data_IF_156042932804
#
_entry.id   IF_156042932804
#
_cell.length_a   1.000
_cell.length_b   1.000
_cell.length_c   1.000
_cell.angle_alpha   90.00
_cell.angle_beta   90.00
_cell.angle_gamma   90.00
#
_symmetry.space_group_name_H-M   'P 1'
#
loop_
_entity.id
_entity.type
_entity.pdbx_description
1 polymer ?
#
# COMPACT_ATOMS: atom_id res chain seq x y z
N UNK A 1 51.67 16.04 -30.87
CA UNK A 1 51.05 16.61 -31.51
C UNK A 1 50.12 15.98 -32.39
N UNK A 2 48.97 15.95 -32.34
CA UNK A 2 47.92 17.24 -33.02
C UNK A 2 46.97 17.30 -32.29
N UNK A 3 46.18 18.15 -32.31
CA UNK A 3 45.03 18.76 -31.13
C UNK A 3 43.58 19.27 -32.05
N UNK A 4 42.38 19.79 -31.98
CA UNK A 4 41.27 18.85 -31.51
C UNK A 4 40.44 19.17 -32.65
N UNK A 5 39.68 18.99 -32.90
CA UNK A 5 38.01 19.34 -33.60
C UNK A 5 37.13 18.56 -32.70
N UNK A 6 36.34 20.08 -31.90
CA UNK A 6 34.70 19.88 -32.11
C UNK A 6 34.51 21.04 -32.93
N UNK A 7 33.02 22.11 -32.88
CA UNK A 7 32.13 21.35 -32.29
C UNK A 7 31.06 21.80 -33.49
N UNK A 8 29.55 21.12 -33.30
CA UNK A 8 28.16 21.31 -33.81
C UNK A 8 27.52 21.16 -32.39
N UNK A 9 26.74 22.01 -32.38
CA UNK A 9 25.99 23.10 -32.60
C UNK A 9 24.87 22.62 -33.50
N UNK A 10 23.78 22.46 -33.31
CA UNK A 10 22.46 22.42 -33.57
C UNK A 10 21.33 22.58 -32.13
N UNK A 11 21.19 23.75 -31.92
CA UNK A 11 19.74 23.52 -31.13
C UNK A 11 19.07 24.51 -32.65
N UNK A 12 17.13 24.41 -32.50
CA UNK A 12 16.73 25.37 -32.36
C UNK A 12 15.65 24.91 -31.49
N UNK A 13 15.55 26.01 -30.49
CA UNK A 13 14.13 26.23 -29.91
C UNK A 13 12.89 26.14 -30.37
N UNK A 14 12.07 25.86 -30.48
CA UNK A 14 10.27 25.49 -30.43
C UNK A 14 9.69 25.89 -29.62
N UNK A 15 9.05 27.07 -29.63
CA UNK A 15 7.92 27.45 -28.62
C UNK A 15 6.57 26.91 -29.26
N UNK A 16 6.10 26.30 -28.02
CA UNK A 16 4.48 26.06 -28.14
C UNK A 16 4.06 26.29 -26.72
N UNK A 17 3.43 27.38 -26.44
CA UNK A 17 2.91 28.25 -25.42
C UNK A 17 1.51 27.44 -25.91
N UNK A 18 0.90 27.67 -24.65
CA UNK A 18 -0.76 27.65 -24.38
C UNK A 18 -1.33 26.44 -24.97
N UNK A 19 -1.57 26.00 -23.24
CA UNK A 19 -3.13 25.31 -22.95
C UNK A 19 -3.52 25.02 -21.60
N UNK A 20 -3.01 26.54 -21.52
CA UNK A 20 -4.13 26.59 -20.22
C UNK A 20 -5.21 26.63 -20.03
N UNK A 21 -5.74 25.03 -19.98
CA UNK A 21 -7.35 24.89 -19.48
C UNK A 21 -7.89 25.60 -18.52
N UNK A 22 -8.58 26.39 -17.99
CA UNK A 22 -9.12 27.55 -17.14
C UNK A 22 -9.58 26.10 -16.08
N UNK A 23 -8.90 26.89 -14.38
CA UNK A 23 -9.25 26.30 -13.44
C UNK A 23 -10.28 26.97 -13.08
N UNK A 24 -11.65 26.45 -12.32
CA UNK A 24 -12.29 27.10 -12.17
C UNK A 24 -12.09 27.46 -11.00
N UNK A 25 -12.30 28.91 -10.52
CA UNK A 25 -12.27 29.60 -9.49
C UNK A 25 -13.42 29.36 -8.29
N UNK A 26 -13.03 28.66 -7.68
CA UNK A 26 -14.11 27.62 -6.52
C UNK A 26 -13.56 28.95 -5.55
N UNK A 27 -14.66 30.18 -5.20
CA UNK A 27 -14.62 30.77 -4.53
C UNK A 27 -14.41 30.65 -2.99
N UNK A 28 -13.69 30.90 -2.28
CA UNK A 28 -13.19 30.72 -0.83
C UNK A 28 -14.32 31.35 -0.37
N UNK A 29 -15.25 30.26 0.83
CA UNK A 29 -15.89 30.47 1.62
C UNK A 29 -15.18 31.32 2.84
N UNK A 30 -16.09 33.37 2.89
CA UNK A 30 -16.03 34.01 3.68
C UNK A 30 -15.87 32.96 5.17
N UNK A 31 -14.73 33.17 6.12
CA UNK A 31 -14.39 32.42 7.31
C UNK A 31 -14.85 33.81 7.97
N UNK A 32 -16.60 33.26 8.48
CA UNK A 32 -17.16 34.02 9.61
C UNK A 32 -16.61 33.81 10.61
N UNK A 33 -15.96 35.00 10.94
CA UNK A 33 -15.90 34.36 12.68
C UNK A 33 -16.14 34.02 13.81
N UNK A 34 -15.70 33.59 14.60
CA UNK A 34 -15.25 32.59 16.37
C UNK A 34 -16.50 33.02 16.57
N UNK A 35 -17.17 31.82 17.36
CA UNK A 35 -17.05 31.80 19.25
C UNK A 35 -15.88 31.09 19.57
N UNK A 36 -15.58 31.81 20.42
CA UNK A 36 -14.48 30.96 21.72
C UNK A 36 -15.62 30.07 22.04
N UNK A 37 -15.40 28.67 22.09
CA UNK A 37 -15.82 27.44 22.78
C UNK A 37 -14.39 27.27 24.22
N UNK A 38 -15.32 28.08 25.06
CA UNK A 38 -14.25 27.31 26.69
C UNK A 38 -14.45 25.60 26.24
N UNK A 39 -13.36 25.73 27.29
CA UNK A 39 -12.94 23.92 27.43
C UNK A 39 -14.07 23.98 28.52
N UNK A 40 -14.55 22.58 28.36
CA UNK A 40 -14.84 21.79 29.69
C UNK A 40 -14.10 21.45 30.69
N UNK A 41 -14.19 21.75 31.48
CA UNK A 41 -13.09 20.90 32.95
C UNK A 41 -14.03 19.12 33.01
N UNK A 42 -13.11 18.65 33.32
CA UNK A 42 -12.92 17.09 34.18
C UNK A 42 -13.83 16.92 34.14
N UNK A 43 -14.54 15.15 34.00
CA UNK A 43 -15.30 14.22 34.98
C UNK A 43 -15.24 13.04 34.22
N UNK A 44 -13.89 12.01 34.09
CA UNK A 44 -14.15 11.00 35.36
C UNK A 44 -15.76 10.75 34.53
N UNK A 45 -15.35 9.33 33.78
CA UNK A 45 -15.96 8.21 33.88
C UNK A 45 -15.70 7.01 33.46
N UNK A 46 -14.29 6.18 33.64
CA UNK A 46 -15.05 4.88 33.73
C UNK A 46 -16.08 4.61 33.96
N UNK A 47 -16.79 3.41 32.64
CA UNK A 47 -17.93 2.67 33.32
C UNK A 47 -18.55 2.40 31.69
N UNK A 48 -19.07 0.96 31.37
CA UNK A 48 -18.77 -0.37 31.95
C UNK A 48 -19.56 -0.85 30.64
N UNK A 49 -18.84 -1.73 29.74
CA UNK A 49 -19.38 -2.76 28.49
C UNK A 49 -20.44 -3.69 29.11
N UNK A 50 -21.41 -3.00 29.48
CA UNK A 50 -22.71 -3.47 29.92
C UNK A 50 -23.42 -3.69 28.19
N UNK A 51 -23.18 -4.88 27.41
CA UNK A 51 -23.81 -5.03 26.08
C UNK A 51 -25.82 -5.90 27.18
N UNK A 52 -26.46 -5.00 27.41
CA UNK A 52 -27.83 -5.05 27.84
C UNK A 52 -28.75 -4.52 26.42
N UNK A 53 -28.43 -5.79 25.50
CA UNK A 53 -29.67 -6.51 24.88
C UNK A 53 -31.00 -6.02 25.99
N UNK A 54 -32.00 -5.55 25.38
CA UNK A 54 -33.59 -5.64 26.39
C UNK A 54 -33.80 -4.41 27.77
N UNK A 55 -34.46 -3.50 26.85
CA UNK A 55 -35.27 -2.49 27.31
C UNK A 55 -36.20 -2.03 26.25
N UNK A 56 -37.52 -3.24 26.02
CA UNK A 56 -38.57 -2.67 25.66
C UNK A 56 -39.65 -1.35 26.72
N UNK A 57 -38.19 -0.56 26.65
CA UNK A 57 -39.18 0.81 27.19
C UNK A 57 -40.41 1.42 25.94
N UNK A 58 -41.14 0.67 26.45
CA UNK A 58 -42.86 1.63 25.76
C UNK A 58 -42.73 2.87 26.66
N UNK A 59 -41.88 3.80 26.72
CA UNK A 59 -42.58 5.25 27.28
C UNK A 59 -43.28 5.79 26.36
N UNK A 60 -44.37 5.66 26.44
CA UNK A 60 -45.99 5.99 25.53
C UNK A 60 -45.68 7.57 25.86
N UNK A 61 -45.00 8.22 26.18
CA UNK A 61 -45.12 9.82 26.71
C UNK A 61 -45.21 10.49 24.83
N UNK A 62 -46.47 11.73 25.47
CA UNK A 62 -47.17 11.90 24.65
C UNK A 62 -46.62 13.33 24.33
N UNK A 63 -44.92 13.01 23.14
CA UNK A 63 -44.63 14.04 22.25
C UNK A 63 -45.05 14.12 21.00
N UNK A 64 -46.10 15.51 20.68
CA UNK A 64 -46.41 15.47 19.37
C UNK A 64 -45.29 14.90 18.31
N UNK A 65 -46.04 15.04 17.23
CA UNK A 65 -45.02 13.71 15.87
C UNK A 65 -43.90 14.70 15.69
N UNK A 66 -43.55 16.19 16.11
CA UNK A 66 -42.41 16.65 15.69
C UNK A 66 -41.69 16.38 16.58
N UNK A 67 -41.50 15.92 17.57
CA UNK A 67 -40.46 15.83 18.59
C UNK A 67 -39.87 14.46 18.85
N UNK A 68 -40.63 13.47 18.19
CA UNK A 68 -40.14 12.56 17.85
C UNK A 68 -39.25 12.10 16.34
N UNK A 69 -39.45 12.80 15.54
CA UNK A 69 -38.84 13.22 14.76
C UNK A 69 -37.34 13.96 14.37
N UNK A 70 -37.58 14.92 15.34
CA UNK A 70 -35.77 15.55 16.19
C UNK A 70 -34.63 14.27 17.01
N UNK A 71 -35.60 13.52 17.12
CA UNK A 71 -34.89 12.86 18.36
C UNK A 71 -34.44 11.61 17.36
N UNK A 72 -35.18 11.06 16.64
CA UNK A 72 -34.51 9.93 15.76
C UNK A 72 -33.71 10.83 14.71
N UNK A 73 -33.74 11.65 14.03
CA UNK A 73 -32.51 12.51 13.33
C UNK A 73 -31.65 12.51 14.22
N UNK A 74 -31.58 13.16 15.27
CA UNK A 74 -30.09 13.16 16.27
C UNK A 74 -29.59 12.09 16.65
N UNK A 75 -30.46 10.71 16.64
CA UNK A 75 -29.63 9.56 16.53
C UNK A 75 -29.25 8.97 15.34
N UNK A 76 -30.16 9.15 14.41
CA UNK A 76 -29.43 8.38 12.68
C UNK A 76 -27.72 9.67 12.83
N UNK A 77 -27.74 10.89 13.41
CA UNK A 77 -26.24 11.91 13.10
C UNK A 77 -25.58 10.47 13.95
N UNK A 78 -25.94 10.47 14.92
CA UNK A 78 -24.39 10.21 15.79
C UNK A 78 -24.51 8.90 15.44
N UNK A 79 -25.11 8.04 14.75
CA UNK A 79 -24.82 6.78 14.49
C UNK A 79 -23.96 7.22 13.13
N UNK A 80 -24.63 8.12 12.12
CA UNK A 80 -23.65 8.21 10.93
C UNK A 80 -22.31 9.17 11.42
N UNK A 81 -22.04 9.43 12.30
CA UNK A 81 -20.48 9.80 13.00
C UNK A 81 -19.83 9.17 12.60
N UNK A 82 -20.46 7.93 14.14
CA UNK A 82 -19.66 6.93 14.48
C UNK A 82 -19.24 5.98 13.39
N UNK A 83 -20.11 5.52 12.46
CA UNK A 83 -20.02 4.92 10.95
C UNK A 83 -18.61 5.79 10.23
N UNK A 84 -18.86 7.09 10.27
CA UNK A 84 -17.66 7.88 9.30
C UNK A 84 -16.09 7.62 10.34
N UNK A 85 -16.39 7.91 11.91
CA UNK A 85 -15.34 7.83 11.84
C UNK A 85 -14.53 6.26 12.19
N UNK A 86 -15.40 4.91 12.16
CA UNK A 86 -14.94 4.29 11.99
C UNK A 86 -14.35 3.61 10.79
N UNK A 87 -15.11 4.32 9.41
CA UNK A 87 -14.67 3.99 7.78
C UNK A 87 -13.25 4.81 7.86
N UNK A 88 -13.02 6.01 8.36
CA UNK A 88 -11.59 6.25 8.37
C UNK A 88 -10.79 5.92 8.67
N UNK A 89 -11.25 4.95 10.17
CA UNK A 89 -10.01 4.46 10.87
C UNK A 89 -9.58 2.88 10.02
N UNK A 90 -10.25 2.61 9.72
CA UNK A 90 -10.08 1.23 8.42
C UNK A 90 -9.45 1.73 7.19
N UNK A 91 -9.77 2.78 6.26
CA UNK A 91 -9.08 3.64 5.55
C UNK A 91 -7.60 3.63 5.64
N UNK A 92 -7.22 4.48 6.96
CA UNK A 92 -6.09 4.61 7.17
C UNK A 92 -5.21 3.66 8.08
N UNK A 93 -5.87 2.47 8.16
CA UNK A 93 -5.37 1.25 8.32
C UNK A 93 -4.86 0.37 7.08
N UNK A 94 -5.65 0.19 6.58
CA UNK A 94 -5.32 -0.22 4.76
C UNK A 94 -4.21 0.44 4.49
N UNK A 95 -4.26 1.81 4.40
CA UNK A 95 -3.43 2.37 3.53
C UNK A 95 -2.00 2.26 4.85
N UNK A 96 -1.56 1.52 5.82
CA UNK A 96 -0.57 1.88 6.78
C UNK A 96 -0.08 0.34 5.94
N UNK A 97 -1.04 -0.95 5.61
CA UNK A 97 -1.03 -2.40 5.51
C UNK A 97 -0.79 -1.92 3.80
N UNK A 98 -0.40 -1.50 3.13
CA UNK A 98 -0.15 -1.11 1.65
C UNK A 98 1.04 -0.22 1.39
N UNK A 99 1.43 0.71 2.29
CA UNK A 99 2.84 1.55 2.55
C UNK A 99 3.54 0.53 2.98
N UNK A 100 3.36 -0.33 3.86
CA UNK A 100 4.37 -1.58 4.25
C UNK A 100 5.08 -2.25 3.24
N UNK A 101 3.89 -2.87 2.54
CA UNK A 101 3.76 -4.04 1.11
C UNK A 101 4.79 -3.61 0.06
N UNK A 102 4.95 -1.66 0.11
CA UNK A 102 5.70 -1.17 -0.94
C UNK A 102 6.74 -1.07 -0.15
N UNK A 103 7.10 -0.76 0.96
CA UNK A 103 8.76 -0.92 1.53
C UNK A 103 9.27 -2.36 1.58
N UNK A 104 8.07 -2.84 1.66
CA UNK A 104 8.71 -5.02 1.87
C UNK A 104 9.68 -5.62 0.11
N UNK A 105 7.77 -4.80 -0.61
CA UNK A 105 8.64 -5.20 -2.47
C UNK A 105 9.84 -4.01 -2.76
N UNK A 106 10.16 -2.73 -2.29
CA UNK A 106 11.45 -2.21 -2.53
C UNK A 106 12.51 -3.11 -1.72
N UNK A 107 12.20 -3.67 -0.53
CA UNK A 107 13.92 -4.04 -0.44
C UNK A 107 13.54 -5.42 -0.93
N UNK A 108 12.76 -6.13 -1.42
CA UNK A 108 13.15 -7.60 -2.04
C UNK A 108 14.04 -6.98 -3.26
N UNK A 109 13.25 -5.88 -4.17
CA UNK A 109 13.75 -5.37 -5.47
C UNK A 109 15.41 -5.02 -5.35
N UNK A 110 15.51 -4.26 -4.66
CA UNK A 110 16.74 -4.65 -3.67
C UNK A 110 18.05 -5.56 -3.22
N UNK A 111 17.02 -7.32 -3.52
CA UNK A 111 17.90 -7.94 -3.05
C UNK A 111 17.91 -8.27 -1.72
N UNK A 112 16.89 -8.20 -0.58
CA UNK A 112 16.87 -8.46 0.60
C UNK A 112 15.58 -9.27 0.93
N UNK A 113 16.06 -10.26 1.53
CA UNK A 113 14.58 -11.05 2.10
C UNK A 113 13.46 -10.48 2.88
N UNK A 114 12.54 -10.79 2.35
CA UNK A 114 10.69 -9.75 3.11
C UNK A 114 10.89 -9.88 4.67
N UNK A 115 11.60 -10.70 5.32
CA UNK A 115 11.81 -10.45 6.55
C UNK A 115 12.49 -9.17 7.57
N UNK A 116 13.57 -8.17 6.45
CA UNK A 116 14.09 -7.10 6.80
C UNK A 116 13.26 -5.92 6.89
N UNK A 117 11.50 -6.29 6.37
CA UNK A 117 10.60 -5.69 7.29
C UNK A 117 10.37 -5.77 8.56
N UNK A 118 10.35 -6.77 9.20
CA UNK A 118 10.09 -6.68 10.70
C UNK A 118 11.45 -6.39 11.45
N UNK A 119 12.44 -6.17 10.73
CA UNK A 119 13.86 -5.75 11.86
C UNK A 119 13.45 -4.18 11.36
N UNK A 120 13.23 -3.73 10.26
CA UNK A 120 12.78 -2.36 10.24
C UNK A 120 12.00 -1.57 10.94
N UNK A 121 11.05 -2.35 11.96
CA UNK A 121 9.53 -2.17 12.47
C UNK A 121 10.20 -2.37 13.92
N UNK A 122 11.26 -3.77 14.35
CA UNK A 122 11.70 -3.45 14.85
C UNK A 122 13.16 -2.36 15.95
N UNK A 123 13.43 -2.04 14.68
CA UNK A 123 14.36 -1.04 14.67
C UNK A 123 13.84 0.51 15.13
N UNK A 124 12.63 0.88 15.59
CA UNK A 124 11.71 1.92 16.20
C UNK A 124 11.54 3.04 14.51
N UNK A 125 11.92 2.55 13.64
CA UNK A 125 11.65 3.10 12.15
C UNK A 125 10.15 3.35 11.90
N UNK A 126 10.26 4.50 12.20
CA UNK A 126 8.37 4.42 11.92
C UNK A 126 8.05 4.80 10.56
N UNK A 127 6.78 4.49 9.97
CA UNK A 127 6.50 4.60 8.75
C UNK A 127 6.34 5.85 8.36
N UNK A 128 5.86 6.95 8.80
CA UNK A 128 5.75 8.30 9.00
C UNK A 128 7.04 8.81 8.26
N UNK A 129 8.33 8.29 9.12
CA UNK A 129 9.60 8.83 8.47
C UNK A 129 9.89 8.49 7.20
N UNK A 130 9.58 7.55 6.37
CA UNK A 130 9.27 6.73 4.79
C UNK A 130 8.58 7.60 4.14
N UNK A 131 7.74 8.38 4.33
CA UNK A 131 6.67 8.78 3.54
C UNK A 131 6.96 9.99 3.53
N UNK A 132 6.36 10.65 2.42
CA UNK A 132 6.58 12.26 2.15
C UNK A 132 5.43 13.61 2.64
N UNK A 133 5.20 14.40 2.22
CA UNK A 133 4.16 15.58 2.91
C UNK A 133 3.19 14.94 2.09
N UNK A 134 3.47 14.23 1.15
CA UNK A 134 2.03 13.96 0.06
C UNK A 134 1.66 12.77 0.28
N UNK A 135 2.08 11.91 1.37
CA UNK A 135 1.38 10.66 2.32
C UNK A 135 1.97 9.33 0.92
N UNK A 136 2.76 10.18 -0.08
CA UNK A 136 3.54 8.55 -0.80
C UNK A 136 4.81 8.12 -0.14
N UNK A 137 5.02 7.18 -0.79
CA UNK A 137 5.83 6.22 -0.16
C UNK A 137 7.49 7.15 -0.71
N UNK A 138 8.43 7.43 -0.28
CA UNK A 138 9.38 8.49 -0.92
C UNK A 138 10.78 7.03 -0.85
N UNK A 139 11.10 6.67 -1.99
CA UNK A 139 11.79 5.39 -2.60
C UNK A 139 13.75 6.05 -1.93
N UNK A 140 13.61 7.30 -1.96
CA UNK A 140 14.98 7.64 -1.37
C UNK A 140 15.51 7.66 -0.26
N UNK A 141 14.06 8.17 0.81
CA UNK A 141 14.18 7.45 2.29
C UNK A 141 13.82 6.13 2.38
N UNK A 142 13.18 5.26 1.61
CA UNK A 142 13.22 4.01 1.95
C UNK A 142 14.52 3.05 1.60
N UNK A 143 15.23 3.26 0.39
CA UNK A 143 16.63 2.90 0.07
C UNK A 143 17.90 3.12 1.18
N UNK A 144 17.56 4.07 1.68
CA UNK A 144 18.18 4.81 2.55
C UNK A 144 18.36 3.97 4.30
N UNK A 145 16.84 3.71 4.66
CA UNK A 145 16.55 3.21 5.48
C UNK A 145 16.84 1.24 5.50
N UNK A 146 16.79 0.73 4.05
CA UNK A 146 17.22 -0.37 3.80
C UNK A 146 18.23 -0.73 3.87
N UNK A 147 19.33 0.10 3.59
CA UNK A 147 20.66 0.29 3.87
C UNK A 147 21.22 0.13 5.48
N UNK A 148 20.73 1.72 5.87
CA UNK A 148 21.31 1.51 7.38
C UNK A 148 20.75 0.47 8.27
N UNK A 149 19.41 -0.16 7.94
CA UNK A 149 19.46 -1.59 8.72
C UNK A 149 19.99 -2.36 8.31
N UNK A 150 20.11 -2.67 7.15
CA UNK A 150 20.56 -4.12 6.46
C UNK A 150 22.40 -3.62 6.88
N UNK A 151 22.74 -2.48 7.11
CA UNK A 151 24.33 -2.48 7.65
C UNK A 151 24.31 -3.19 9.17
N UNK A 152 23.16 -2.02 10.12
CA UNK A 152 23.28 -2.29 11.15
C UNK A 152 22.74 -3.58 12.00
N UNK A 153 22.34 -4.03 11.14
CA UNK A 153 22.03 -6.01 11.73
C UNK A 153 22.78 -6.89 10.65
N UNK A 154 24.15 -6.48 9.56
CA UNK A 154 24.55 -7.04 8.79
C UNK A 154 23.76 -8.33 8.42
N UNK A 155 22.98 -8.16 7.68
CA UNK A 155 21.93 -8.27 6.52
C UNK A 155 22.70 -8.28 5.33
N UNK A 156 22.85 -9.01 4.49
CA UNK A 156 23.47 -9.08 2.84
C UNK A 156 22.32 -9.36 2.01
N UNK A 157 22.38 -8.96 1.15
CA UNK A 157 21.53 -8.75 -0.19
C UNK A 157 22.07 -10.07 -0.80
N UNK A 158 20.71 -11.11 -1.02
CA UNK A 158 20.11 -12.09 -1.06
C UNK A 158 21.10 -12.33 -2.63
N UNK A 159 22.50 -13.52 -2.89
CA UNK A 159 23.12 -13.32 -4.16
C UNK A 159 21.98 -13.81 -5.34
N UNK A 160 21.81 -13.20 -6.27
CA UNK A 160 20.80 -14.07 -7.55
C UNK A 160 21.05 -15.58 -7.75
N UNK A 161 19.99 -16.37 -7.66
CA UNK A 161 19.78 -17.81 -8.30
C UNK A 161 20.77 -17.99 -9.26
N UNK A 162 21.84 -18.84 -9.46
CA UNK A 162 22.22 -19.07 -10.61
C UNK A 162 20.87 -19.63 -11.48
N UNK A 163 20.46 -19.12 -12.74
CA UNK A 163 19.93 -19.58 -13.90
C UNK A 163 20.44 -20.95 -14.57
N UNK A 164 19.80 -21.85 -14.36
CA UNK A 164 19.78 -23.24 -14.95
C UNK A 164 20.19 -22.33 -16.25
N UNK A 165 21.68 -23.16 -16.55
CA UNK A 165 21.82 -22.79 -17.92
C UNK A 165 21.41 -23.73 -18.72
N UNK A 166 20.27 -23.46 -19.85
CA UNK A 166 19.86 -24.48 -20.84
C UNK A 166 21.18 -25.04 -21.68
N UNK A 167 20.90 -26.70 -21.00
CA UNK A 167 21.66 -27.43 -21.47
C UNK A 167 22.41 -27.94 -20.52
N UNK A 168 22.71 -27.49 -19.33
CA UNK A 168 23.70 -27.98 -17.93
C UNK A 168 22.25 -28.86 -17.35
N UNK A 169 22.51 -30.84 -18.37
CA UNK A 169 20.99 -31.47 -17.75
C UNK A 169 20.64 -32.15 -18.83
N UNK A 170 20.91 -31.79 -20.10
CA UNK A 170 21.28 -32.94 -21.08
C UNK A 170 22.19 -33.66 -21.29
N UNK A 171 22.21 -34.62 -20.29
CA UNK A 171 22.71 -35.78 -20.38
C UNK A 171 22.65 -36.48 -21.71
N UNK A 172 23.74 -37.00 -21.92
CA UNK A 172 23.45 -37.48 -23.47
C UNK A 172 22.72 -39.33 -22.94
N UNK A 173 21.21 -39.43 -22.51
CA UNK A 173 20.50 -40.10 -22.22
C UNK A 173 20.91 -41.23 -23.28
N UNK A 174 21.07 -42.66 -22.44
CA UNK A 174 20.91 -43.66 -23.43
C UNK A 174 20.00 -43.93 -24.27
N UNK A 175 20.77 -43.98 -25.60
CA UNK A 175 19.61 -43.81 -26.73
C UNK A 175 18.27 -44.51 -26.70
N UNK A 176 17.09 -43.90 -27.84
CA UNK A 176 16.03 -44.13 -27.73
C UNK A 176 15.26 -45.66 -27.73
N UNK A 177 15.16 -45.99 -26.15
CA UNK A 177 14.55 -47.29 -25.98
C UNK A 177 13.13 -47.30 -26.91
N UNK A 178 13.21 -48.42 -27.47
CA UNK A 178 11.98 -48.33 -28.49
C UNK A 178 11.03 -49.01 -27.94
N UNK A 179 9.81 -47.48 -27.84
CA UNK A 179 9.13 -47.56 -27.22
C UNK A 179 7.92 -48.65 -27.96
N UNK A 180 7.03 -48.95 -27.37
CA UNK A 180 6.10 -49.76 -27.04
C UNK A 180 5.33 -49.90 -28.78
N UNK A 181 5.19 -49.05 -29.37
CA UNK A 181 4.83 -48.94 -31.01
C UNK A 181 5.94 -49.38 -31.85
N UNK A 182 7.06 -49.70 -31.39
CA UNK A 182 8.53 -49.93 -32.32
C UNK A 182 8.10 -51.74 -32.30
N UNK A 183 7.75 -52.28 -30.73
CA UNK A 183 7.37 -53.40 -30.42
C UNK A 183 6.50 -53.99 -30.90
N UNK A 184 5.21 -53.29 -30.51
CA UNK A 184 3.81 -53.88 -31.69
C UNK A 184 4.16 -54.09 -33.45
N UNK A 185 4.96 -53.21 -33.80
CA UNK A 185 5.38 -53.14 -35.32
C UNK A 185 5.74 -53.99 -35.90
N UNK A 186 7.31 -54.71 -34.66
CA UNK A 186 8.06 -55.47 -34.97
C UNK A 186 7.51 -56.88 -34.79
N UNK A 187 6.15 -57.02 -34.05
CA UNK A 187 5.56 -58.30 -33.61
C UNK A 187 4.61 -58.37 -34.74
N UNK A 188 4.16 -57.25 -35.54
CA UNK A 188 3.13 -57.26 -36.64
C UNK A 188 4.41 -57.62 -38.43
N UNK A 189 5.64 -57.63 -38.03
CA UNK A 189 6.78 -57.79 -39.30
C UNK A 189 6.68 -59.09 -38.92
N UNK A 190 5.95 -59.97 -39.46
CA UNK A 190 6.32 -61.90 -38.97
C UNK A 190 7.77 -62.08 -39.69
N UNK A 191 8.68 -62.06 -38.80
CA UNK A 191 9.87 -62.83 -39.43
C UNK A 191 9.78 -64.14 -39.71
N UNK A 192 9.84 -64.32 -41.28
CA UNK A 192 9.58 -66.16 -41.78
C UNK A 192 11.38 -66.53 -41.85
#
# INVERSE_FOLDING_TARGET
>A
MTTPAAPADAAPADSSAADQAAQPDAAAPEVAAQPEANPPANGDDRDDAADSDDADGQDDSDDGPEKGRAARQAASYRRQLRESQDSLVAATAALGVQQWAIVEAAAVAAGFDPKLRNLIESSGVELASLVNDSGLVDAAKVAACIRDTASAFNVHPKPPMPHPTPGQGQGVGPGPEPGWNTLISDAARGHR
#
